data_IF_495845227210
#
_entry.id   IF_495845227210
#
_cell.length_a   1.000
_cell.length_b   1.000
_cell.length_c   1.000
_cell.angle_alpha   90.00
_cell.angle_beta   90.00
_cell.angle_gamma   90.00
#
_symmetry.space_group_name_H-M   'P 1'
#
loop_
_entity.id
_entity.type
_entity.pdbx_description
1 polymer ?
#
# COMPACT_ATOMS: atom_id res chain seq x y z
N UNK A 1 4.75 5.47 -15.68
CA UNK A 1 3.81 6.04 -14.67
C UNK A 1 2.27 5.08 -14.65
N UNK A 2 2.16 4.62 -13.90
CA UNK A 2 1.02 3.55 -14.16
C UNK A 2 0.12 3.38 -12.52
N UNK A 3 -1.54 3.76 -12.87
CA UNK A 3 -2.16 3.23 -11.16
C UNK A 3 -2.48 1.94 -10.84
N UNK A 4 -1.57 1.36 -11.47
CA UNK A 4 -1.23 -0.62 -10.68
C UNK A 4 -0.88 -0.60 -9.90
N UNK A 5 -0.29 0.52 -9.03
CA UNK A 5 -0.09 0.52 -7.93
C UNK A 5 -0.95 1.47 -6.73
N UNK A 6 -1.62 1.85 -7.80
CA UNK A 6 -3.07 2.94 -6.71
C UNK A 6 -4.06 2.09 -6.36
N UNK A 7 -5.09 2.13 -7.59
CA UNK A 7 -6.17 1.42 -7.40
C UNK A 7 -6.44 0.00 -6.67
N UNK A 8 -5.70 -0.90 -6.68
CA UNK A 8 -5.77 -2.28 -5.82
C UNK A 8 -5.87 -1.88 -4.15
N UNK A 9 -4.81 -0.81 -3.84
CA UNK A 9 -4.54 -0.73 -2.83
C UNK A 9 -4.97 0.24 -1.92
N UNK A 10 -5.28 0.84 -2.45
CA UNK A 10 -6.33 2.85 -2.16
C UNK A 10 -7.70 1.84 -2.21
N UNK A 11 -8.50 0.95 -2.84
CA UNK A 11 -9.70 0.24 -2.33
C UNK A 11 -9.44 -0.49 -1.41
N UNK A 12 -8.32 -1.28 -1.51
CA UNK A 12 -8.71 -2.45 -0.23
C UNK A 12 -8.68 -1.32 1.22
N UNK A 13 -7.98 -0.26 1.25
CA UNK A 13 -8.10 0.32 2.93
C UNK A 13 -9.28 0.86 3.14
N UNK A 14 -10.10 1.72 1.75
CA UNK A 14 -10.81 2.26 1.75
C UNK A 14 -11.70 1.11 2.20
N UNK A 15 -12.28 0.10 1.41
CA UNK A 15 -13.04 -0.76 1.30
C UNK A 15 -13.42 -1.50 2.96
N UNK A 16 -12.25 -1.90 3.48
CA UNK A 16 -12.15 -2.28 4.70
C UNK A 16 -12.59 -1.24 5.82
N UNK A 17 -12.33 -0.26 5.62
CA UNK A 17 -13.02 0.90 6.84
C UNK A 17 -14.57 1.23 6.54
N UNK A 18 -14.93 0.61 5.04
CA UNK A 18 -15.98 1.05 4.85
C UNK A 18 -16.41 2.44 4.30
N UNK A 19 -15.06 3.24 3.95
CA UNK A 19 -15.21 4.45 3.82
C UNK A 19 -16.27 5.14 2.59
N UNK A 20 -17.02 6.04 2.46
CA UNK A 20 -18.04 6.26 2.00
C UNK A 20 -17.48 7.09 0.33
N UNK A 21 -16.21 7.79 0.14
CA UNK A 21 -15.47 8.39 -0.43
C UNK A 21 -14.32 8.06 -0.72
N UNK A 22 -13.25 8.36 -1.74
CA UNK A 22 -11.99 8.44 -1.70
C UNK A 22 -11.56 9.63 -1.50
N UNK A 23 -10.87 10.01 -0.49
CA UNK A 23 -10.51 11.58 -0.39
C UNK A 23 -9.31 12.32 -0.25
N UNK A 24 -9.08 13.30 -0.76
CA UNK A 24 -7.88 13.87 -1.12
C UNK A 24 -6.45 13.60 -0.11
N UNK A 25 -6.97 13.33 1.70
CA UNK A 25 -5.75 12.34 2.53
C UNK A 25 -5.47 11.01 2.15
N UNK A 26 -6.76 10.40 1.79
CA UNK A 26 -6.59 8.91 1.49
C UNK A 26 -5.30 8.84 0.18
N UNK A 27 -5.92 9.56 -0.82
CA UNK A 27 -4.91 10.05 -2.14
C UNK A 27 -3.33 10.30 -1.71
N UNK A 28 -3.30 11.57 -0.86
CA UNK A 28 -1.93 11.64 -0.09
C UNK A 28 -1.13 10.81 0.86
N UNK A 29 -1.61 9.79 1.47
CA UNK A 29 -1.56 8.62 2.20
C UNK A 29 -0.61 7.52 1.48
N UNK A 30 -1.60 7.06 0.33
CA UNK A 30 -1.39 6.32 -0.76
C UNK A 30 0.16 6.71 -1.55
N UNK A 31 -0.07 7.79 -1.51
CA UNK A 31 1.26 8.19 -2.56
C UNK A 31 2.31 8.31 -1.47
N UNK A 32 2.65 8.94 -0.35
CA UNK A 32 3.80 9.05 0.62
C UNK A 32 3.70 7.66 1.16
N UNK A 33 2.97 6.56 1.42
CA UNK A 33 3.68 4.67 1.49
C UNK A 33 4.19 4.20 0.45
N UNK A 34 3.96 4.89 -0.97
CA UNK A 34 4.28 4.06 -1.97
C UNK A 34 6.11 4.91 -2.19
N UNK A 35 6.37 6.42 -1.63
CA UNK A 35 7.45 6.89 -1.62
C UNK A 35 8.27 6.50 -0.39
N UNK A 36 7.91 6.09 0.21
CA UNK A 36 8.56 5.71 1.38
C UNK A 36 8.60 4.04 0.92
N UNK A 37 7.57 3.06 0.89
CA UNK A 37 8.61 2.01 0.24
C UNK A 37 9.47 2.08 -0.88
N UNK A 38 9.67 2.67 -1.78
CA UNK A 38 10.54 3.05 -3.28
C UNK A 38 11.72 3.16 -2.37
N UNK A 39 11.95 3.90 -1.16
CA UNK A 39 13.06 3.89 -0.40
C UNK A 39 13.39 3.02 0.89
N UNK A 40 12.99 1.93 0.96
CA UNK A 40 13.18 0.94 1.46
C UNK A 40 13.53 -0.09 0.54
N UNK A 41 14.97 -1.12 1.01
CA UNK A 41 15.86 -1.88 0.67
C UNK A 41 14.30 -2.97 0.01
N UNK A 42 15.01 -3.16 -1.47
CA UNK A 42 13.93 -4.64 -2.05
C UNK A 42 14.44 -5.46 -1.93
N UNK A 43 13.70 -6.83 -1.09
CA UNK A 43 14.09 -8.05 -0.85
C UNK A 43 14.19 -8.37 -2.24
N UNK A 44 15.18 -9.54 -2.01
CA UNK A 44 15.61 -10.65 -2.83
C UNK A 44 14.44 -11.02 -3.53
N UNK A 45 13.44 -11.40 -2.78
CA UNK A 45 11.97 -12.14 -3.90
C UNK A 45 11.61 -11.79 -4.98
N UNK A 46 11.65 -10.19 -4.82
CA UNK A 46 11.18 -9.14 -5.23
C UNK A 46 12.09 -8.94 -6.64
N UNK A 47 13.39 -8.94 -6.68
CA UNK A 47 14.47 -9.37 -7.57
C UNK A 47 14.33 -10.48 -8.65
N UNK A 48 14.18 -11.71 -8.04
CA UNK A 48 14.09 -13.05 -8.62
C UNK A 48 12.94 -13.16 -9.39
N UNK A 49 11.57 -12.01 -9.10
CA UNK A 49 10.57 -12.13 -10.51
C UNK A 49 10.73 -10.92 -11.24
N UNK A 50 11.53 -10.26 -11.36
CA UNK A 50 12.25 -9.13 -12.34
C UNK A 50 13.97 -9.94 -12.78
N UNK A 51 14.21 -10.55 -13.39
CA UNK A 51 15.36 -10.85 -13.60
C UNK A 51 16.41 -11.08 -12.75
N UNK A 52 16.38 -10.91 -11.64
CA UNK A 52 17.52 -10.58 -10.53
C UNK A 52 18.19 -9.89 -10.34
N UNK A 53 17.37 -8.58 -11.01
CA UNK A 53 18.37 -6.91 -11.05
C UNK A 53 18.12 -6.69 -9.70
N UNK A 54 18.91 -5.98 -8.65
CA UNK A 54 18.82 -5.29 -7.93
C UNK A 54 18.07 -3.83 -8.15
N UNK A 55 16.75 -3.45 -7.45
CA UNK A 55 16.44 -2.22 -7.18
C UNK A 55 17.01 -1.81 -6.15
N UNK A 56 17.70 -0.51 -6.79
CA UNK A 56 17.74 0.32 -5.20
C UNK A 56 17.05 2.16 -5.71
N UNK A 57 16.30 2.83 -5.00
CA UNK A 57 15.63 4.30 -4.97
C UNK A 57 16.99 4.62 -5.85
N UNK A 58 16.88 5.57 -6.80
CA UNK A 58 17.38 6.46 -7.93
C UNK A 58 16.91 6.78 -8.70
N UNK A 59 17.70 7.51 -9.83
CA UNK A 59 17.02 7.54 -11.18
C UNK A 59 16.01 6.68 -11.72
N UNK A 60 16.77 5.57 -12.10
CA UNK A 60 16.03 4.26 -12.32
C UNK A 60 14.64 3.47 -12.04
N UNK A 61 15.07 3.61 -10.69
CA UNK A 61 14.16 3.37 -9.50
C UNK A 61 13.30 4.57 -8.52
N UNK A 62 12.15 5.41 -8.66
CA UNK A 62 11.83 5.82 -8.24
C UNK A 62 10.63 5.72 -7.85
N UNK A 63 9.60 4.64 -8.40
CA UNK A 63 8.29 3.79 -7.68
C UNK A 63 8.40 2.23 -7.60
N UNK A 64 7.81 1.80 -6.61
CA UNK A 64 8.14 0.31 -6.65
C UNK A 64 7.39 -0.22 -7.89
N UNK A 65 7.70 -1.76 -8.02
CA UNK A 65 7.44 -2.75 -9.46
C UNK A 65 6.06 -2.94 -8.93
N UNK A 66 4.98 -3.15 -9.39
CA UNK A 66 3.85 -3.58 -9.92
C UNK A 66 3.22 -4.80 -8.81
N UNK A 67 4.08 -6.21 -8.99
CA UNK A 67 4.19 -7.51 -8.05
C UNK A 67 4.91 -7.20 -6.90
N UNK A 68 5.00 -6.33 -6.19
CA UNK A 68 5.74 -6.01 -4.82
C UNK A 68 4.85 -5.85 -4.28
N UNK A 69 4.60 -7.19 -3.51
CA UNK A 69 3.73 -7.59 -2.75
C UNK A 69 3.85 -6.95 -1.45
N UNK A 70 4.24 -5.89 -0.84
CA UNK A 70 5.06 -4.97 0.03
C UNK A 70 3.84 -3.86 -0.25
N UNK A 71 3.50 -3.76 -1.33
CA UNK A 71 2.97 -2.12 -1.55
C UNK A 71 1.80 -2.59 -0.76
N UNK A 72 0.81 -3.61 -0.68
CA UNK A 72 -0.30 -4.28 0.04
C UNK A 72 -0.41 -3.65 1.28
N UNK A 73 0.82 -4.15 2.55
CA UNK A 73 1.56 -3.85 3.53
C UNK A 73 1.59 -2.33 3.91
N UNK A 74 2.12 -1.27 3.02
CA UNK A 74 2.18 -0.42 3.15
C UNK A 74 1.06 0.37 2.61
N UNK A 75 0.31 0.55 1.56
CA UNK A 75 -0.59 1.84 0.81
C UNK A 75 -1.78 1.10 1.56
N UNK A 76 -2.75 -0.08 1.93
CA UNK A 76 -3.88 -0.30 2.54
C UNK A 76 -3.98 0.11 3.99
N UNK A 77 -2.70 -0.08 4.72
CA UNK A 77 -2.83 0.23 6.10
C UNK A 77 -3.30 1.78 6.18
N UNK A 78 -2.16 2.52 5.70
CA UNK A 78 -2.06 4.06 5.35
C UNK A 78 -3.55 4.81 4.42
N UNK A 79 -3.66 4.20 3.85
CA UNK A 79 -5.15 4.50 3.39
C UNK A 79 -6.68 4.27 4.25
N UNK A 80 -6.16 3.21 4.91
CA UNK A 80 -7.54 2.62 6.00
C UNK A 80 -7.17 4.11 7.08
N UNK A 81 -6.46 4.43 7.93
CA UNK A 81 -6.15 4.73 8.50
C UNK A 81 -6.17 6.39 8.64
N UNK A 82 -5.89 6.60 6.96
CA UNK A 82 -6.26 8.39 6.39
C UNK A 82 -7.80 8.36 6.26
N UNK A 83 -8.63 7.48 5.97
CA UNK A 83 -9.96 7.39 6.01
C UNK A 83 -10.56 7.59 7.33
N UNK A 84 -10.06 6.77 8.29
CA UNK A 84 -10.68 6.54 9.43
C UNK A 84 -10.58 8.78 9.79
N UNK A 85 -8.93 8.94 9.58
CA UNK A 85 -9.14 10.40 10.61
C UNK A 85 -9.32 11.34 9.68
N UNK A 86 -10.16 10.57 8.46
CA UNK A 86 -10.78 12.12 7.40
C UNK A 86 -12.34 12.19 7.57
N UNK A 87 -13.00 10.84 8.51
CA UNK A 87 -14.06 11.32 8.99
C UNK A 87 -14.93 10.25 7.98
N UNK A 88 -14.52 10.24 6.79
CA UNK A 88 -15.39 9.23 5.61
C UNK A 88 -15.56 7.58 6.32
N UNK A 89 -14.68 7.51 7.10
CA UNK A 89 -14.71 5.92 7.52
C UNK A 89 -16.41 5.47 7.85
N UNK A 90 -17.03 4.15 7.61
CA UNK A 90 -18.14 4.12 8.94
C UNK A 90 -17.66 2.92 10.20
N UNK A 91 -16.57 2.28 10.01
CA UNK A 91 -16.27 1.34 11.09
C UNK A 91 -14.66 2.24 11.57
N UNK A 92 -14.32 2.20 12.98
CA UNK A 92 -12.66 2.18 13.21
C UNK A 92 -11.28 1.90 12.28
N UNK A 93 -10.50 2.30 12.36
CA UNK A 93 -9.36 1.66 11.74
C UNK A 93 -9.27 0.34 13.33
N UNK A 94 -8.85 -0.82 12.92
CA UNK A 94 -8.20 -1.86 14.12
C UNK A 94 -7.35 -2.00 14.62
N UNK A 95 -6.52 -0.81 14.28
CA UNK A 95 -4.82 -0.29 14.22
C UNK A 95 -3.87 -0.99 13.24
N UNK A 96 -2.99 -0.54 12.96
CA UNK A 96 -2.27 -1.47 12.20
C UNK A 96 -1.41 -2.58 12.25
N UNK A 97 -0.89 -2.81 13.60
CA UNK A 97 -1.07 -4.49 14.17
C UNK A 97 -1.88 -5.59 13.74
N UNK A 98 -2.95 -5.32 14.04
CA UNK A 98 -3.98 -6.55 13.62
C UNK A 98 -4.48 -6.38 12.44
N UNK A 99 -4.96 -5.17 11.93
CA UNK A 99 -5.07 -4.97 10.32
C UNK A 99 -4.06 -5.72 9.31
N UNK A 100 -2.25 -5.38 9.66
CA UNK A 100 -1.38 -6.51 8.81
C UNK A 100 -1.28 -7.69 8.94
N UNK A 101 -2.01 -8.20 10.33
CA UNK A 101 -2.40 -9.84 10.44
C UNK A 101 -3.90 -10.47 9.43
N UNK A 102 -4.66 -9.41 9.55
CA UNK A 102 -5.49 -9.26 8.57
C UNK A 102 -5.16 -9.77 7.33
N UNK A 103 -4.42 -8.92 6.81
CA UNK A 103 -3.66 -8.43 5.20
C UNK A 103 -3.11 -10.01 5.05
N UNK A 104 -2.50 -10.07 5.75
CA UNK A 104 -1.68 -11.37 5.57
C UNK A 104 -2.43 -12.98 5.69
N UNK A 105 -3.71 -12.83 6.12
CA UNK A 105 -4.91 -14.28 6.07
C UNK A 105 -5.48 -13.72 4.49
N UNK A 106 -5.27 -13.19 3.96
CA UNK A 106 -5.93 -13.29 2.70
C UNK A 106 -5.29 -13.13 1.87
N UNK A 107 -3.31 -13.58 1.93
CA UNK A 107 -2.84 -13.67 0.51
C UNK A 107 -2.28 -15.37 1.01
N UNK A 108 -3.00 -16.01 2.56
CA UNK A 108 -2.40 -17.27 2.37
C UNK A 108 -3.26 -17.88 2.13
N UNK A 109 -4.31 -17.55 1.34
CA UNK A 109 -5.47 -18.40 0.74
C UNK A 109 -5.51 -18.58 -0.75
#
# INVERSE_FOLDING_TARGET
>A
MNNVLGFPFIFRGALDVRARNITLEMKLAAARALAELARLDVPDEVSKAYSGEKFTFGPEYLIPKPFDKRVLFHVAPAVAEAAVASGSSRIPYPGRKKYLGFLEGIIRV
#
